data_IF_562205464765
#
_entry.id   IF_562205464765
#
_cell.length_a   1.000
_cell.length_b   1.000
_cell.length_c   1.000
_cell.angle_alpha   90.00
_cell.angle_beta   90.00
_cell.angle_gamma   90.00
#
_symmetry.space_group_name_H-M   'P 1'
#
loop_
_entity.id
_entity.type
_entity.pdbx_description
1 polymer ?
#
# COMPACT_ATOMS: atom_id res chain seq x y z
N UNK A 1 46.45 23.62 -27.08
CA UNK A 1 46.15 22.52 -26.11
C UNK A 1 44.74 22.53 -25.82
N UNK A 2 44.47 20.87 -26.25
CA UNK A 2 42.89 20.79 -25.95
C UNK A 2 42.82 20.54 -23.96
N UNK A 3 41.05 20.82 -24.00
CA UNK A 3 40.87 20.86 -22.80
C UNK A 3 39.44 20.49 -23.10
N UNK A 4 38.99 18.61 -23.14
CA UNK A 4 37.56 18.52 -23.54
C UNK A 4 36.85 18.63 -21.93
N UNK A 5 35.90 19.30 -21.97
CA UNK A 5 35.03 18.84 -20.79
C UNK A 5 33.89 18.24 -21.44
N UNK A 6 33.61 17.12 -20.85
CA UNK A 6 32.33 16.34 -21.62
C UNK A 6 30.17 17.29 -20.91
N UNK A 7 29.90 17.27 -21.71
CA UNK A 7 28.61 17.99 -21.41
C UNK A 7 27.64 16.71 -21.05
N UNK A 8 27.85 16.10 -20.18
CA UNK A 8 26.43 14.74 -20.41
C UNK A 8 26.65 14.54 -18.78
N UNK A 9 25.76 15.28 -17.87
CA UNK A 9 25.41 14.34 -16.56
C UNK A 9 24.73 15.91 -16.03
N UNK A 10 23.44 16.21 -15.70
CA UNK A 10 22.70 15.85 -15.18
C UNK A 10 21.24 16.09 -14.87
N UNK A 11 20.74 16.20 -16.38
CA UNK A 11 19.22 16.49 -16.65
C UNK A 11 18.22 15.26 -16.83
N UNK A 12 18.49 14.04 -16.30
CA UNK A 12 17.10 13.14 -16.55
C UNK A 12 16.46 12.77 -15.19
N UNK A 13 17.27 13.33 -13.71
CA UNK A 13 17.08 12.78 -12.34
C UNK A 13 15.95 13.96 -12.03
N UNK A 14 15.63 15.12 -12.48
CA UNK A 14 14.80 16.11 -11.40
C UNK A 14 13.45 16.01 -12.41
N UNK A 15 13.20 15.53 -13.39
CA UNK A 15 12.01 15.26 -14.10
C UNK A 15 10.97 14.71 -13.07
N UNK A 16 11.40 13.10 -12.90
CA UNK A 16 10.63 12.15 -12.30
C UNK A 16 10.33 12.83 -10.61
N UNK A 17 11.54 13.47 -10.33
CA UNK A 17 10.87 13.76 -8.97
C UNK A 17 9.39 14.82 -8.82
N UNK A 18 9.61 15.90 -9.67
CA UNK A 18 8.33 16.54 -9.93
C UNK A 18 6.66 15.74 -10.26
N UNK A 19 7.36 14.89 -11.38
CA UNK A 19 5.63 14.25 -11.29
C UNK A 19 5.58 12.99 -10.64
N UNK A 20 6.13 13.01 -9.79
CA UNK A 20 5.94 12.17 -8.13
C UNK A 20 5.01 13.07 -7.42
N UNK A 21 5.88 14.26 -7.13
CA UNK A 21 5.65 14.99 -6.29
C UNK A 21 4.16 15.47 -6.72
N UNK A 22 4.27 15.45 -8.32
CA UNK A 22 3.09 16.17 -8.95
C UNK A 22 1.37 15.24 -9.12
N UNK A 23 2.25 13.55 -8.89
CA UNK A 23 1.31 12.56 -8.66
C UNK A 23 0.82 12.55 -7.62
N UNK A 24 1.44 13.09 -6.62
CA UNK A 24 1.27 12.70 -5.12
C UNK A 24 0.23 14.00 -4.38
N UNK A 25 0.77 15.05 -4.62
CA UNK A 25 0.05 16.40 -4.72
C UNK A 25 -1.42 16.06 -5.18
N UNK A 26 -1.54 15.94 -6.43
CA UNK A 26 -2.99 15.74 -7.45
C UNK A 26 -3.90 14.23 -6.69
N UNK A 27 -3.27 13.66 -6.18
CA UNK A 27 -3.82 12.57 -5.20
C UNK A 27 -5.06 12.99 -4.52
N UNK A 28 -5.01 13.85 -3.10
CA UNK A 28 -5.98 14.40 -2.90
C UNK A 28 -6.74 15.50 -3.38
N UNK A 29 -6.30 16.04 -4.42
CA UNK A 29 -6.79 16.86 -5.29
C UNK A 29 -7.88 16.41 -6.16
N UNK A 30 -7.79 15.21 -6.62
CA UNK A 30 -8.10 14.35 -7.04
C UNK A 30 -9.81 13.85 -6.78
N UNK A 31 -9.41 13.60 -5.11
CA UNK A 31 -10.77 13.44 -4.63
C UNK A 31 -11.77 14.29 -3.89
N UNK A 32 -11.25 15.23 -3.86
CA UNK A 32 -11.70 16.66 -3.77
C UNK A 32 -12.19 16.97 -4.80
N UNK A 33 -11.86 16.47 -6.38
CA UNK A 33 -12.57 17.68 -7.33
C UNK A 33 -13.85 16.72 -8.23
N UNK A 34 -13.93 15.63 -7.17
CA UNK A 34 -15.18 14.71 -7.70
C UNK A 34 -16.28 14.79 -7.12
N UNK A 35 -16.11 15.82 -5.73
CA UNK A 35 -17.28 15.74 -4.56
C UNK A 35 -17.42 14.46 -3.65
N UNK A 36 -15.88 14.60 -3.44
CA UNK A 36 -15.47 13.72 -2.18
C UNK A 36 -15.23 12.25 -2.60
N UNK A 37 -14.85 11.31 -1.30
CA UNK A 37 -14.43 9.67 -1.77
C UNK A 37 -13.90 9.40 -0.04
N UNK A 38 -13.55 7.85 0.06
CA UNK A 38 -13.59 6.92 0.59
C UNK A 38 -11.55 7.25 1.24
N UNK A 39 -10.79 8.08 2.14
CA UNK A 39 -9.91 8.14 1.90
C UNK A 39 -8.83 7.04 2.31
N UNK A 40 -9.08 5.79 2.75
CA UNK A 40 -8.03 4.93 2.93
C UNK A 40 -8.17 3.86 1.48
N UNK A 41 -9.39 3.86 0.66
CA UNK A 41 -9.01 3.51 -0.43
C UNK A 41 -8.46 4.29 -1.48
N UNK A 42 -7.98 5.38 -1.48
CA UNK A 42 -7.08 6.37 -2.25
C UNK A 42 -5.81 5.77 -1.73
N UNK A 43 -5.41 5.80 -0.17
CA UNK A 43 -4.32 5.40 0.38
C UNK A 43 -3.71 4.24 0.18
N UNK A 44 -4.77 3.11 0.29
CA UNK A 44 -4.56 1.90 -0.33
C UNK A 44 -4.02 1.18 -1.93
N UNK A 45 -4.92 2.03 -2.80
CA UNK A 45 -4.66 2.37 -4.12
C UNK A 45 -3.40 3.09 -4.03
N UNK A 46 -2.82 4.10 -4.29
CA UNK A 46 -1.71 4.33 -3.80
C UNK A 46 -0.31 3.51 -3.33
N UNK A 47 -0.65 3.23 -1.91
CA UNK A 47 0.30 2.14 -1.71
C UNK A 47 0.74 1.41 -2.43
N UNK A 48 -0.33 0.14 -3.11
CA UNK A 48 -0.20 -0.36 -4.19
C UNK A 48 1.00 -0.05 -4.93
N UNK A 49 0.68 0.93 -5.83
CA UNK A 49 0.89 1.34 -7.21
C UNK A 49 1.89 1.44 -7.25
N UNK A 50 2.81 2.55 -6.01
CA UNK A 50 4.25 2.26 -5.69
C UNK A 50 5.00 1.72 -4.86
N UNK A 51 4.57 0.85 -3.93
CA UNK A 51 4.92 -0.15 -2.84
C UNK A 51 4.98 -1.52 -3.90
N UNK A 52 4.96 -2.04 -4.73
CA UNK A 52 4.87 -3.17 -5.42
C UNK A 52 5.68 -3.52 -5.93
N UNK A 53 6.57 -2.75 -6.40
CA UNK A 53 8.45 -3.21 -7.06
C UNK A 53 9.20 -3.16 -5.60
N UNK A 54 9.15 -2.59 -4.29
CA UNK A 54 9.99 -2.80 -3.54
C UNK A 54 9.54 -3.92 -2.51
N UNK A 55 8.04 -4.15 -2.43
CA UNK A 55 7.10 -5.14 -1.83
C UNK A 55 7.90 -6.68 -2.27
N UNK A 56 7.88 -6.80 -3.47
CA UNK A 56 8.04 -8.12 -4.44
C UNK A 56 9.47 -8.29 -4.71
N UNK A 57 10.10 -7.25 -4.58
CA UNK A 57 11.88 -7.02 -4.89
C UNK A 57 12.74 -7.66 -2.98
N UNK A 58 11.85 -7.06 -2.26
CA UNK A 58 12.47 -7.48 -1.19
C UNK A 58 11.83 -8.75 -0.41
N UNK A 59 10.27 -9.71 -0.93
CA UNK A 59 10.17 -10.47 -0.40
C UNK A 59 10.63 -11.85 -0.78
N UNK A 60 10.84 -11.50 -2.43
CA UNK A 60 11.08 -12.47 -2.91
C UNK A 60 12.80 -12.61 -2.57
N UNK A 61 13.60 -11.86 -2.34
CA UNK A 61 14.86 -12.41 -2.06
C UNK A 61 15.05 -12.95 -0.49
N UNK A 62 13.87 -12.29 0.29
CA UNK A 62 13.73 -13.25 1.79
C UNK A 62 13.52 -14.48 1.74
N UNK A 63 12.43 -15.40 0.84
CA UNK A 63 11.69 -16.03 0.53
C UNK A 63 12.86 -17.00 -0.75
N UNK A 64 13.63 -16.23 -1.59
CA UNK A 64 14.71 -17.03 -2.24
C UNK A 64 15.90 -17.71 -0.90
N UNK A 65 16.34 -16.83 -0.19
CA UNK A 65 17.48 -17.10 0.68
C UNK A 65 16.80 -18.04 1.49
N UNK A 66 15.26 -18.21 2.50
CA UNK A 66 14.95 -19.35 3.33
C UNK A 66 14.62 -20.58 2.08
N UNK A 67 13.93 -19.89 1.03
CA UNK A 67 13.71 -22.02 0.68
C UNK A 67 14.67 -22.55 -0.64
N UNK A 68 15.71 -21.68 -0.69
CA UNK A 68 16.75 -22.06 -1.59
C UNK A 68 15.61 -22.60 -2.82
N UNK A 69 14.64 -22.29 -3.44
CA UNK A 69 14.10 -22.01 -4.67
C UNK A 69 14.95 -21.49 -5.38
N UNK A 70 14.21 -21.83 -7.13
CA UNK A 70 14.50 -20.83 -8.41
C UNK A 70 14.04 -19.32 -8.00
N UNK A 71 14.65 -18.23 -8.78
CA UNK A 71 14.05 -16.77 -8.78
C UNK A 71 13.18 -16.81 -9.47
N UNK A 72 12.68 -17.93 -10.57
CA UNK A 72 11.29 -17.53 -11.16
C UNK A 72 10.27 -18.31 -10.54
N UNK A 73 10.81 -19.02 -9.78
CA UNK A 73 9.55 -20.41 -8.37
C UNK A 73 8.99 -19.21 -7.60
N UNK A 74 10.40 -18.48 -6.67
CA UNK A 74 10.21 -17.72 -6.21
C UNK A 74 9.47 -16.65 -5.96
N UNK A 75 9.47 -15.53 -6.87
CA UNK A 75 8.79 -14.49 -7.59
C UNK A 75 7.51 -14.71 -7.72
N UNK A 76 7.03 -15.82 -8.23
CA UNK A 76 5.79 -16.04 -8.59
C UNK A 76 4.92 -16.58 -7.28
N UNK A 77 5.90 -17.43 -6.72
CA UNK A 77 5.35 -17.21 -5.42
C UNK A 77 4.64 -16.47 -4.13
N UNK A 78 5.63 -14.91 -4.10
CA UNK A 78 5.49 -14.11 -3.72
C UNK A 78 4.86 -13.02 -4.39
N UNK A 79 4.84 -12.65 -5.87
CA UNK A 79 3.91 -12.09 -6.39
C UNK A 79 2.29 -12.69 -6.70
N UNK A 80 2.17 -14.03 -6.41
CA UNK A 80 0.49 -14.70 -6.69
C UNK A 80 0.09 -14.33 -4.82
N UNK A 81 0.60 -14.37 -4.23
CA UNK A 81 0.41 -14.03 -2.57
C UNK A 81 0.32 -12.43 -2.43
N UNK A 82 1.24 -11.68 -2.57
CA UNK A 82 0.95 -10.55 -2.65
C UNK A 82 -0.75 -9.69 -3.51
N UNK A 83 -0.64 -10.25 -4.73
CA UNK A 83 -1.77 -9.73 -5.63
C UNK A 83 -2.90 -10.74 -4.94
N UNK A 84 -3.13 -11.84 -5.10
CA UNK A 84 -4.25 -12.14 -3.80
C UNK A 84 -4.49 -11.01 -2.63
N UNK A 85 -3.36 -10.76 -1.56
CA UNK A 85 -3.59 -9.95 -0.53
C UNK A 85 -4.17 -8.89 -0.94
N UNK A 86 -3.43 -8.27 -1.81
CA UNK A 86 -3.90 -6.73 -2.48
C UNK A 86 -5.45 -6.64 -3.33
N UNK A 87 -5.79 -7.96 -4.05
CA UNK A 87 -6.95 -7.65 -3.86
C UNK A 87 -8.24 -7.68 -3.25
N UNK A 88 -8.19 -8.64 -1.79
CA UNK A 88 -9.11 -9.37 -1.15
C UNK A 88 -8.44 -7.92 0.15
N UNK A 89 -7.74 -8.11 0.57
CA UNK A 89 -6.98 -6.99 1.39
C UNK A 89 -7.29 -5.76 1.49
N UNK A 90 -6.23 -5.36 0.42
CA UNK A 90 -5.35 -3.91 -0.09
C UNK A 90 -6.38 -3.25 -0.25
N UNK A 91 -7.12 -3.50 -1.02
CA UNK A 91 -8.76 -3.08 -2.24
C UNK A 91 -9.84 -3.66 -1.85
N UNK A 92 -10.39 -4.86 -1.69
CA UNK A 92 -11.31 -5.26 -1.52
C UNK A 92 -11.65 -5.04 0.24
N UNK A 93 -11.20 -4.87 0.60
CA UNK A 93 -11.68 -4.98 2.39
C UNK A 93 -12.12 -3.17 2.40
N UNK A 94 -11.23 -2.25 1.82
CA UNK A 94 -11.44 -0.72 1.67
C UNK A 94 -12.46 -0.74 1.12
N UNK A 95 -12.75 -1.23 -0.26
CA UNK A 95 -13.71 -0.82 -0.76
C UNK A 95 -15.08 -1.64 -0.44
N UNK A 96 -15.30 -2.90 0.24
CA UNK A 96 -16.18 -3.40 0.70
C UNK A 96 -16.84 -2.06 2.56
N UNK A 97 -15.85 -1.43 2.53
CA UNK A 97 -15.74 -0.79 3.82
C UNK A 97 -16.92 0.42 3.54
N UNK A 98 -16.14 1.11 2.21
CA UNK A 98 -16.71 2.23 1.65
C UNK A 98 -18.14 2.63 1.37
N UNK A 99 -18.36 1.07 0.30
CA UNK A 99 -19.62 0.86 0.15
C UNK A 99 -20.30 0.82 1.46
N UNK A 100 -20.16 -0.21 2.39
CA UNK A 100 -21.17 -0.15 3.42
C UNK A 100 -21.67 1.01 4.37
N UNK A 101 -20.56 1.87 4.57
CA UNK A 101 -20.43 2.95 4.94
C UNK A 101 -21.56 4.21 4.07
N UNK A 102 -21.06 4.02 2.63
CA UNK A 102 -22.01 4.81 2.18
C UNK A 102 -23.34 4.61 2.22
N UNK A 103 -24.36 3.60 2.27
CA UNK A 103 -25.49 3.21 2.49
C UNK A 103 -25.58 3.45 4.10
N UNK A 104 -24.90 3.77 5.05
CA UNK A 104 -25.07 3.85 6.14
C UNK A 104 -25.01 5.35 6.58
N UNK A 105 -24.22 6.11 5.65
CA UNK A 105 -24.48 8.05 5.96
C UNK A 105 -26.20 8.49 5.40
N UNK A 106 -26.55 7.65 4.69
CA UNK A 106 -28.39 7.96 4.74
C UNK A 106 -29.19 7.45 6.63
N UNK A 107 -28.44 6.94 7.39
CA UNK A 107 -28.99 6.97 8.70
C UNK A 107 -29.29 8.64 8.97
N UNK A 108 -29.96 8.74 10.29
CA UNK A 108 -30.46 9.91 10.96
C UNK A 108 -29.26 9.89 12.04
N UNK A 109 -28.92 11.66 12.39
CA UNK A 109 -28.22 12.24 12.40
C UNK A 109 -28.07 11.25 14.15
N UNK A 110 -26.94 11.14 14.63
CA UNK A 110 -25.23 11.49 14.46
C UNK A 110 -25.31 10.14 13.50
N UNK A 111 -26.08 9.21 13.83
CA UNK A 111 -24.53 7.43 13.10
C UNK A 111 -24.64 7.94 11.67
N UNK A 112 -25.60 8.18 10.82
CA UNK A 112 -24.80 8.93 9.05
C UNK A 112 -23.43 9.71 9.73
N UNK A 113 -22.88 10.22 10.33
CA UNK A 113 -21.21 10.84 10.84
C UNK A 113 -20.57 10.27 10.92
N UNK A 114 -21.07 9.22 11.98
CA UNK A 114 -20.32 7.92 12.25
C UNK A 114 -19.90 6.99 11.49
N UNK A 115 -21.08 7.06 10.51
CA UNK A 115 -20.69 5.92 9.22
C UNK A 115 -19.72 6.75 8.17
N UNK A 116 -19.74 8.13 7.82
CA UNK A 116 -18.85 8.58 6.96
C UNK A 116 -17.69 8.57 7.59
N UNK A 117 -17.30 9.13 8.66
CA UNK A 117 -16.25 9.13 9.59
C UNK A 117 -15.55 7.58 9.52
N UNK A 118 -16.57 6.39 9.59
CA UNK A 118 -15.95 5.00 9.99
C UNK A 118 -15.54 4.58 8.32
N UNK A 119 -16.22 5.04 6.95
CA UNK A 119 -15.51 4.96 5.90
C UNK A 119 -14.94 5.62 5.26
N UNK A 120 -14.15 6.58 5.82
CA UNK A 120 -13.29 7.57 5.84
C UNK A 120 -13.70 8.91 4.61
N UNK A 121 -14.79 8.61 4.73
CA UNK A 121 -15.23 10.00 3.26
C UNK A 121 -14.19 10.87 4.02
N UNK A 122 -14.25 11.83 2.76
CA UNK A 122 -13.76 13.44 2.44
C UNK A 122 -14.97 13.86 1.59
N UNK A 123 -15.36 14.78 1.90
CA UNK A 123 -16.19 15.39 1.03
C UNK A 123 -16.66 16.85 1.73
N UNK A 124 -17.37 18.03 1.04
CA UNK A 124 -17.64 19.18 1.86
C UNK A 124 -19.17 19.62 2.92
N UNK A 125 -18.24 19.65 3.81
CA UNK A 125 -19.26 19.63 5.36
C UNK A 125 -19.19 18.17 6.11
N UNK A 126 -18.35 17.31 5.60
CA UNK A 126 -18.10 15.98 6.17
C UNK A 126 -18.05 16.19 7.72
N UNK A 127 -18.83 15.82 8.40
CA UNK A 127 -18.79 15.51 10.00
C UNK A 127 -17.56 14.75 10.68
N UNK A 128 -16.70 15.03 11.78
CA UNK A 128 -15.62 14.36 12.06
C UNK A 128 -14.24 14.49 11.24
N UNK A 129 -14.53 15.59 10.01
CA UNK A 129 -13.44 14.93 9.23
C UNK A 129 -11.82 15.08 10.14
N UNK A 130 -11.72 15.83 11.10
CA UNK A 130 -10.30 16.27 11.96
C UNK A 130 -10.16 14.92 12.48
N UNK A 131 -10.73 13.58 12.14
CA UNK A 131 -10.51 12.53 13.27
C UNK A 131 -10.55 11.57 11.82
N UNK A 132 -10.04 11.76 10.82
CA UNK A 132 -10.50 10.84 9.43
C UNK A 132 -8.78 10.09 9.43
N UNK A 133 -7.88 11.39 9.59
CA UNK A 133 -6.27 10.93 9.32
C UNK A 133 -6.42 9.69 10.72
N UNK A 134 -6.83 9.57 12.16
CA UNK A 134 -6.35 9.01 12.69
C UNK A 134 -7.33 7.60 12.48
N UNK A 135 -8.36 7.74 11.77
CA UNK A 135 -9.08 6.01 11.72
C UNK A 135 -8.95 5.58 10.90
N UNK A 136 -8.44 6.44 9.18
CA UNK A 136 -7.56 5.90 8.14
C UNK A 136 -6.39 5.37 9.09
N UNK A 137 -5.30 5.86 9.61
CA UNK A 137 -4.02 5.45 10.67
C UNK A 137 -4.62 3.42 11.41
N UNK A 138 -6.22 3.78 11.85
CA UNK A 138 -6.08 2.74 12.77
C UNK A 138 -6.84 1.64 11.65
N UNK A 139 -7.38 1.55 10.48
CA UNK A 139 -7.86 0.83 9.38
C UNK A 139 -6.87 0.39 8.49
N UNK A 140 -5.88 1.04 8.38
CA UNK A 140 -4.46 1.05 7.70
C UNK A 140 -3.65 -0.50 8.69
N UNK A 141 -3.60 -0.29 9.78
CA UNK A 141 -3.32 -1.20 10.97
C UNK A 141 -3.72 -2.80 10.46
N UNK A 142 -5.43 -2.17 11.13
CA UNK A 142 -6.38 -3.53 10.40
C UNK A 142 -5.98 -4.26 9.15
N UNK A 143 -6.06 -3.49 7.69
CA UNK A 143 -5.49 -4.17 6.98
C UNK A 143 -3.84 -4.75 6.52
N UNK A 144 -2.89 -4.00 7.49
CA UNK A 144 -1.78 -4.74 7.38
C UNK A 144 -1.81 -6.41 8.34
N UNK A 145 -2.91 -6.13 9.27
CA UNK A 145 -2.50 -7.51 9.83
C UNK A 145 -3.60 -8.98 9.03
N UNK A 146 -4.59 -8.19 8.93
CA UNK A 146 -5.38 -8.86 7.34
C UNK A 146 -4.71 -8.98 6.69
N UNK A 147 -3.64 -8.66 5.80
CA UNK A 147 -2.92 -9.08 4.73
C UNK A 147 -1.91 -10.00 5.42
N UNK A 148 -1.26 -9.82 6.81
CA UNK A 148 -0.14 -10.67 7.29
C UNK A 148 -1.14 -12.58 7.18
N UNK A 149 -2.32 -12.35 7.56
CA UNK A 149 -3.58 -13.15 8.01
C UNK A 149 -3.47 -13.82 6.36
N UNK A 150 -3.82 -13.49 5.28
CA UNK A 150 -4.37 -13.49 4.45
C UNK A 150 -3.39 -14.33 3.31
N UNK A 151 -1.60 -13.56 3.55
CA UNK A 151 -0.57 -14.32 3.03
C UNK A 151 -0.74 -15.64 3.16
N UNK A 152 -0.43 -15.57 4.80
CA UNK A 152 -0.31 -17.07 5.99
C UNK A 152 -1.44 -17.82 5.25
N UNK A 153 -2.70 -17.79 4.99
CA UNK A 153 -3.44 -18.89 4.49
C UNK A 153 -3.38 -18.97 3.35
N UNK A 154 -2.94 -18.14 1.99
CA UNK A 154 -2.52 -18.11 1.02
C UNK A 154 -0.96 -19.36 0.87
N UNK A 155 -0.23 -19.09 1.49
CA UNK A 155 1.10 -19.93 1.64
C UNK A 155 0.90 -21.74 2.13
N UNK A 156 0.13 -21.36 3.09
CA UNK A 156 -0.32 -22.66 3.36
C UNK A 156 -1.30 -23.69 2.29
N UNK A 157 -1.91 -22.79 1.95
CA UNK A 157 -2.61 -23.24 0.79
C UNK A 157 -2.36 -23.77 -0.45
N UNK A 158 -1.32 -22.76 -0.95
CA UNK A 158 -0.68 -22.73 -2.21
C UNK A 158 0.47 -23.59 -2.19
N UNK A 159 1.67 -23.85 -1.10
CA UNK A 159 2.40 -24.40 -0.93
C UNK A 159 2.07 -26.07 -1.02
N UNK A 160 0.81 -26.37 0.17
CA UNK A 160 0.47 -27.81 -0.18
C UNK A 160 -0.07 -27.93 -1.60
N UNK A 161 -0.70 -27.03 -2.37
CA UNK A 161 -1.26 -27.67 -3.03
C UNK A 161 0.02 -28.09 -4.61
N UNK A 162 0.65 -27.37 -4.19
CA UNK A 162 2.36 -27.65 -5.06
C UNK A 162 3.45 -28.54 -4.85
N UNK A 163 2.84 -29.10 -3.66
CA UNK A 163 3.65 -29.98 -3.11
C UNK A 163 4.86 -29.50 -2.54
N UNK A 164 5.02 -28.09 -2.26
CA UNK A 164 6.48 -27.30 -1.86
C UNK A 164 6.04 -28.08 0.22
N UNK A 165 7.34 -28.34 0.56
CA UNK A 165 7.08 -28.07 2.04
C UNK A 165 8.31 -27.62 2.49
N UNK A 166 8.04 -26.45 3.33
CA UNK A 166 9.43 -25.06 3.94
C UNK A 166 10.07 -26.16 4.96
N UNK A 167 11.24 -26.11 4.90
CA UNK A 167 12.14 -26.05 5.98
C UNK A 167 12.42 -25.23 7.36
N UNK A 168 11.32 -24.11 6.64
CA UNK A 168 11.28 -22.64 7.53
C UNK A 168 10.24 -22.44 8.44
N UNK A 169 10.02 -21.95 9.32
CA UNK A 169 8.71 -21.27 9.72
C UNK A 169 7.87 -20.48 8.91
N UNK A 170 7.00 -20.82 8.43
CA UNK A 170 5.77 -19.46 7.64
C UNK A 170 5.39 -18.39 8.52
N UNK A 171 5.32 -18.23 9.72
CA UNK A 171 4.76 -17.73 10.80
C UNK A 171 6.21 -16.01 10.35
N UNK A 172 7.43 -17.15 11.01
CA UNK A 172 8.36 -16.21 11.02
C UNK A 172 8.86 -15.56 9.87
N UNK A 173 8.42 -16.16 8.78
CA UNK A 173 8.92 -15.73 6.94
C UNK A 173 8.33 -14.45 6.88
N UNK A 174 6.55 -14.49 7.30
CA UNK A 174 5.71 -13.97 6.52
C UNK A 174 5.96 -12.68 7.72
N UNK A 175 6.13 -12.32 9.15
CA UNK A 175 6.75 -11.15 10.01
C UNK A 175 7.87 -10.64 9.51
N UNK A 176 8.65 -11.14 9.49
CA UNK A 176 10.28 -10.96 8.92
C UNK A 176 9.87 -10.03 7.28
N UNK A 177 9.23 -10.49 6.18
CA UNK A 177 9.02 -10.36 5.05
C UNK A 177 8.13 -9.01 5.05
N UNK A 178 6.90 -9.25 5.84
CA UNK A 178 6.23 -7.70 6.26
C UNK A 178 6.88 -6.62 6.70
N UNK A 179 7.52 -6.74 7.89
CA UNK A 179 8.70 -5.87 8.61
C UNK A 179 9.45 -5.10 7.54
N UNK A 180 10.37 -6.32 7.00
CA UNK A 180 11.52 -5.49 5.94
C UNK A 180 10.45 -5.12 4.84
N UNK A 181 9.76 -4.86 4.05
CA UNK A 181 8.95 -4.72 3.17
C UNK A 181 8.17 -3.32 3.66
N UNK A 182 7.25 -3.25 4.65
CA UNK A 182 6.82 -1.68 5.44
C UNK A 182 7.87 -1.11 5.77
N UNK A 183 8.67 -1.23 6.45
CA UNK A 183 9.93 -0.70 6.81
C UNK A 183 10.63 0.50 5.71
N UNK A 184 10.99 -0.18 4.79
CA UNK A 184 11.39 -0.15 3.53
C UNK A 184 10.08 0.81 2.98
N UNK A 185 8.78 0.68 2.69
CA UNK A 185 7.58 1.79 2.44
C UNK A 185 7.62 2.80 2.92
N UNK A 186 8.09 2.80 4.65
CA UNK A 186 8.21 3.74 5.30
C UNK A 186 9.04 4.91 5.15
N UNK A 187 10.17 4.47 5.05
CA UNK A 187 11.04 5.10 4.58
C UNK A 187 10.69 5.52 3.02
N UNK A 188 10.48 5.08 2.05
CA UNK A 188 10.28 5.32 0.80
C UNK A 188 8.99 6.91 0.91
N UNK A 189 7.82 6.33 1.97
CA UNK A 189 7.23 7.30 1.98
C UNK A 189 7.63 8.73 2.47
N UNK A 190 8.31 8.47 3.46
CA UNK A 190 8.97 9.50 4.65
C UNK A 190 10.17 10.49 3.62
N UNK A 191 10.42 10.19 3.19
CA UNK A 191 11.32 10.91 1.80
C UNK A 191 10.85 11.68 0.89
N UNK A 192 9.41 10.81 0.37
CA UNK A 192 8.69 11.44 -0.41
C UNK A 192 8.11 12.70 0.00
N UNK A 193 7.55 11.95 1.38
CA UNK A 193 7.33 13.57 2.21
C UNK A 193 7.81 14.68 2.81
N UNK A 194 9.11 14.37 3.33
CA UNK A 194 10.37 15.30 3.38
C UNK A 194 10.37 16.26 2.16
N UNK A 195 10.74 15.97 0.90
CA UNK A 195 10.72 16.42 -0.33
C UNK A 195 9.43 17.70 -0.65
N UNK A 196 8.22 17.01 0.24
CA UNK A 196 6.98 17.70 0.10
C UNK A 196 6.51 19.24 0.74
N UNK A 197 7.33 18.36 1.86
CA UNK A 197 6.98 19.74 3.15
C UNK A 197 8.29 20.56 3.44
N UNK A 198 9.57 20.23 2.51
CA UNK A 198 10.84 21.38 2.12
C UNK A 198 10.51 21.96 1.09
N UNK A 199 9.46 21.90 1.05
CA UNK A 199 8.85 23.29 0.00
C UNK A 199 8.18 24.32 0.08
#
# INVERSE_FOLDING_TARGET
>A
MAGVTCPWKYRVISKNKKFIALLLACFPAIAYANGGGPLLLFISGSAFIFGQVWILFIETMLLKKASGLSTTTTFKHVFLANLMSTLIVGLGFPFLLAVITAFAMELPQPYGGYASALGTWIYDSAPHIKYLGYISLAWLLVTFLLTVFCEKAFYNWYWRKVGFNPSFSINKFIWQAHAASYSGLLIIVLVMWHDLFSM
#
